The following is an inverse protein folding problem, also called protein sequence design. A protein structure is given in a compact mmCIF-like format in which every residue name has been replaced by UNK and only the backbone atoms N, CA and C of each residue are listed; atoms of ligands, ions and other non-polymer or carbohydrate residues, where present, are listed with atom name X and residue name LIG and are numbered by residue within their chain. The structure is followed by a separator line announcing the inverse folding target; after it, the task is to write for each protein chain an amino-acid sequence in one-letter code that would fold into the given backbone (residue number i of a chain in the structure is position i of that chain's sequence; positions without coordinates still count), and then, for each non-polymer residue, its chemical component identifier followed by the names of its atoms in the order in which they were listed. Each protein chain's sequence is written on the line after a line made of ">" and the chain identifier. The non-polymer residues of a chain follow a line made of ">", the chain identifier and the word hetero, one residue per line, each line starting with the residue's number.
data_IF_683298463066
#
_entry.id   IF_683298463066
#
_cell.length_a   1.000
_cell.length_b   1.000
_cell.length_c   1.000
_cell.angle_alpha   90.00
_cell.angle_beta   90.00
_cell.angle_gamma   90.00
#
_symmetry.space_group_name_H-M   'P 1'
#
loop_
_entity.id
_entity.type
_entity.pdbx_description
1 polymer ?
#
# COMPACT_ATOMS: atom_id res chain seq x y z
N UNK A 1 21.92 0.43 0.51
CA UNK A 1 21.10 1.84 1.05
C UNK A 1 20.02 2.02 0.37
N UNK A 2 18.53 2.04 0.91
CA UNK A 2 17.40 2.54 -0.11
C UNK A 2 17.68 3.82 -0.80
N UNK A 3 17.28 3.72 -2.07
CA UNK A 3 17.44 5.31 -3.00
C UNK A 3 16.63 6.38 -2.43
N UNK A 4 16.82 7.62 -2.24
CA UNK A 4 15.53 8.27 -2.00
C UNK A 4 14.43 8.21 -2.67
N UNK A 5 14.08 7.85 -3.99
CA UNK A 5 13.14 7.25 -4.69
C UNK A 5 12.38 6.54 -4.32
N UNK A 6 13.12 5.35 -3.85
CA UNK A 6 12.20 4.30 -3.16
C UNK A 6 11.74 4.43 -1.76
N UNK A 7 12.49 5.56 -1.11
CA UNK A 7 11.64 6.05 0.22
C UNK A 7 10.35 7.00 -0.20
N UNK A 8 10.24 8.09 -1.05
CA UNK A 8 9.56 8.82 -1.99
C UNK A 8 8.11 7.97 -1.74
N UNK A 9 8.24 7.09 -3.40
CA UNK A 9 7.73 6.08 -3.17
C UNK A 9 6.64 5.59 -2.06
N UNK A 10 7.41 4.70 -1.18
CA UNK A 10 6.87 4.14 -0.15
C UNK A 10 6.26 5.22 0.83
N UNK A 11 6.36 6.17 0.56
CA UNK A 11 5.38 7.36 1.22
C UNK A 11 4.37 7.40 0.75
N UNK A 12 4.34 7.90 -0.66
CA UNK A 12 3.04 7.68 -1.33
C UNK A 12 2.28 6.84 -1.19
N UNK A 13 2.50 5.67 -1.69
CA UNK A 13 1.96 4.36 -1.55
C UNK A 13 1.25 4.38 0.40
N UNK A 14 2.34 4.41 0.96
CA UNK A 14 1.14 4.37 2.51
C UNK A 14 0.10 5.52 2.75
N UNK A 15 0.32 6.79 1.98
CA UNK A 15 -1.18 7.71 2.02
C UNK A 15 -1.61 7.28 1.51
N UNK A 16 -1.76 6.73 0.30
CA UNK A 16 -2.93 6.22 -0.49
C UNK A 16 -3.68 5.43 0.35
N UNK A 17 -3.12 4.37 0.85
CA UNK A 17 -3.29 3.23 1.59
C UNK A 17 -4.11 4.12 2.55
N UNK A 18 -3.61 4.94 3.08
CA UNK A 18 -4.47 5.48 4.37
C UNK A 18 -5.77 6.29 3.55
N UNK A 19 -5.46 6.90 2.61
CA UNK A 19 -7.43 7.72 1.89
C UNK A 19 -7.98 6.69 1.70
N UNK A 20 -7.54 5.38 0.82
CA UNK A 20 -8.55 4.60 0.78
C UNK A 20 -9.25 3.82 1.81
N UNK A 21 -7.98 3.77 3.19
CA UNK A 21 -8.92 3.17 4.28
C UNK A 21 -10.03 4.10 4.36
N UNK A 22 -9.33 5.18 5.00
CA UNK A 22 -10.66 6.27 5.13
C UNK A 22 -11.86 6.35 4.78
N UNK A 23 -11.90 6.37 3.54
CA UNK A 23 -13.06 6.32 2.40
C UNK A 23 -14.03 5.03 3.28
N UNK A 24 -12.76 3.94 2.75
CA UNK A 24 -13.73 2.77 2.80
C UNK A 24 -14.47 2.88 4.52
N UNK A 25 -13.77 2.80 5.36
CA UNK A 25 -14.54 3.28 6.40
C UNK A 25 -15.50 4.33 7.32
N UNK A 26 -15.10 5.72 6.44
CA UNK A 26 -16.30 6.84 6.16
C UNK A 26 -17.84 5.92 5.88
N UNK A 27 -17.77 5.25 5.13
CA UNK A 27 -19.56 4.69 5.10
C UNK A 27 -19.70 5.96 3.71
N UNK A 28 -19.34 7.29 3.32
CA UNK A 28 -19.54 8.46 2.79
C UNK A 28 -19.91 7.97 0.72
N UNK A 29 -19.26 6.44 0.82
CA UNK A 29 -19.54 6.06 -0.59
C UNK A 29 -20.39 4.72 -0.12
N UNK A 30 -21.51 5.19 -1.51
CA UNK A 30 -22.96 4.11 -1.53
C UNK A 30 -22.30 2.85 -1.53
N UNK A 31 -22.49 1.99 -0.73
CA UNK A 31 -22.22 0.53 -1.10
C UNK A 31 -22.17 -0.06 -2.38
N UNK A 32 -21.82 -0.86 -3.33
CA UNK A 32 -21.72 -1.29 -4.62
C UNK A 32 -21.73 -0.42 -5.47
N UNK A 33 -21.72 0.63 -4.98
CA UNK A 33 -21.11 2.04 -6.11
C UNK A 33 -19.75 1.81 -6.82
N UNK A 34 -19.69 2.39 -7.87
CA UNK A 34 -18.41 2.31 -8.87
C UNK A 34 -17.22 3.00 -7.91
N UNK A 35 -17.67 3.93 -7.17
CA UNK A 35 -16.72 4.72 -6.21
C UNK A 35 -16.16 3.66 -5.66
N UNK A 36 -16.68 2.91 -4.76
CA UNK A 36 -16.32 2.25 -3.84
C UNK A 36 -15.63 1.03 -4.10
N UNK A 37 -16.32 0.51 -5.54
CA UNK A 37 -15.36 -0.20 -5.85
C UNK A 37 -13.97 0.12 -6.12
N UNK A 38 -13.91 1.22 -6.82
CA UNK A 38 -12.22 1.82 -7.12
C UNK A 38 -12.24 2.23 -6.12
N UNK A 39 -11.84 2.61 -4.83
CA UNK A 39 -11.34 2.63 -3.99
C UNK A 39 -11.05 1.04 -2.96
N UNK A 40 -12.06 0.11 -2.71
CA UNK A 40 -11.32 -1.09 -3.04
C UNK A 40 -10.11 -1.16 -3.69
N UNK A 41 -10.04 -1.38 -5.25
CA UNK A 41 -8.91 -1.80 -5.78
C UNK A 41 -7.71 -1.24 -5.75
N UNK A 42 -8.06 0.38 -4.90
CA UNK A 42 -6.70 1.18 -4.69
C UNK A 42 -6.18 0.90 -3.53
N UNK A 43 -7.16 0.62 -2.43
CA UNK A 43 -6.56 -0.52 -1.08
C UNK A 43 -5.83 -1.49 -1.38
N UNK A 44 -6.45 -2.25 -2.39
CA UNK A 44 -5.72 -3.85 -2.55
C UNK A 44 -4.58 -3.97 -3.27
N UNK A 45 -4.36 -2.62 -4.14
CA UNK A 45 -3.08 -2.83 -5.12
C UNK A 45 -2.02 -1.95 -4.10
N UNK A 46 -2.69 -0.80 -2.95
CA UNK A 46 -1.79 -0.50 -2.36
C UNK A 46 -1.12 -1.15 -1.38
N UNK A 47 -1.92 -2.29 -0.43
CA UNK A 47 -1.64 -3.35 0.01
C UNK A 47 -0.82 -4.25 -0.40
N UNK A 48 -0.36 -4.45 -1.38
CA UNK A 48 0.05 -5.20 -2.33
C UNK A 48 1.60 -5.09 -2.50
N UNK A 49 1.37 -3.75 -2.61
CA UNK A 49 2.62 -2.95 -2.77
C UNK A 49 3.31 -2.87 -1.59
N UNK A 50 3.25 -2.88 -0.41
CA UNK A 50 3.35 -3.23 0.76
C UNK A 50 4.19 -3.98 1.66
N UNK A 51 3.44 -5.29 1.12
CA UNK A 51 3.97 -6.67 1.61
C UNK A 51 5.11 -6.54 0.69
N UNK A 52 5.32 -6.62 -0.73
CA UNK A 52 6.35 -6.52 -1.46
C UNK A 52 7.31 -5.93 -1.15
N UNK A 53 7.44 -4.93 -0.57
CA UNK A 53 8.50 -4.02 0.06
C UNK A 53 8.94 -4.37 1.29
N UNK A 54 8.05 -5.67 1.72
CA UNK A 54 8.30 -6.00 3.31
C UNK A 54 9.16 -7.49 3.29
N UNK A 55 8.74 -8.00 2.23
CA UNK A 55 9.50 -8.97 1.41
C UNK A 55 10.68 -8.87 0.93
N UNK A 56 10.88 -7.54 0.38
CA UNK A 56 12.44 -7.25 -0.12
C UNK A 56 13.44 -6.89 0.75
N UNK A 57 12.53 -6.77 2.32
CA UNK A 57 13.64 -5.97 3.20
C UNK A 57 13.88 -7.17 4.23
N UNK A 58 13.06 -8.49 4.24
CA UNK A 58 13.76 -9.69 4.90
C UNK A 58 14.55 -10.34 4.11
N UNK A 59 14.75 -10.57 2.77
CA UNK A 59 15.60 -11.56 2.23
C UNK A 59 17.51 -10.58 2.06
N UNK A 60 17.96 -9.97 3.27
CA UNK A 60 18.84 -8.91 2.84
C UNK A 60 19.84 -9.38 3.99
N UNK A 61 19.39 -10.98 5.02
CA UNK A 61 20.67 -11.10 5.82
C UNK A 61 21.20 -12.58 5.86
N UNK A 62 22.79 -12.33 5.89
CA UNK A 62 23.89 -13.36 5.55
C UNK A 62 23.35 -14.89 5.76
N UNK A 63 23.67 -15.96 5.02
CA UNK A 63 24.13 -17.31 5.20
C UNK A 63 25.40 -17.34 4.53
N UNK A 64 26.64 -16.99 5.33
CA UNK A 64 27.91 -17.72 5.05
C UNK A 64 28.03 -18.28 6.38
N UNK A 65 27.84 -19.66 5.93
CA UNK A 65 28.72 -20.42 6.85
C UNK A 65 29.02 -22.15 5.77
#
# INVERSE_FOLDING_TARGET
>A
VINALARSLVHKVNRIRKIANDLLLSRELPEGSRAMTDVQQIWDVANYAQQYQRRGRRGGGRASQ
#
